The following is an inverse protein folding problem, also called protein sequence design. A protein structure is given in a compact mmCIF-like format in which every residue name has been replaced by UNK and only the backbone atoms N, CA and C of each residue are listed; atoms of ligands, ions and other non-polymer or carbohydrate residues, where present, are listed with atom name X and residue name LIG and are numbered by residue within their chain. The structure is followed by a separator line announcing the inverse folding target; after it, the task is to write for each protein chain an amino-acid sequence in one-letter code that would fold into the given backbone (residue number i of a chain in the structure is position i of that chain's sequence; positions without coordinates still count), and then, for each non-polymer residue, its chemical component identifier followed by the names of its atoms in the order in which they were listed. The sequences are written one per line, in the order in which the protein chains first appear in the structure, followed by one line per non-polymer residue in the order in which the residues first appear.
data_IF_201419351954
#
_entry.id   IF_201419351954
#
_cell.length_a   1.000
_cell.length_b   1.000
_cell.length_c   1.000
_cell.angle_alpha   90.00
_cell.angle_beta   90.00
_cell.angle_gamma   90.00
#
_symmetry.space_group_name_H-M   'P 1'
#
loop_
_entity.id
_entity.type
_entity.pdbx_description
1 polymer ?
#
# COMPACT_ATOMS: atom_id res chain seq x y z
N UNK A 1 33.31 -5.03 -5.69
CA UNK A 1 33.00 -5.55 -4.94
C UNK A 1 33.94 -5.56 -3.77
N UNK A 2 33.76 -5.79 -2.46
CA UNK A 2 34.78 -5.18 -1.50
C UNK A 2 35.72 -6.59 -0.80
N UNK A 3 37.00 -6.86 -0.72
CA UNK A 3 37.42 -7.64 -0.12
C UNK A 3 37.63 -7.56 1.22
N UNK A 4 36.91 -8.66 2.14
CA UNK A 4 36.71 -8.09 3.46
C UNK A 4 37.36 -9.57 4.03
N UNK A 5 38.13 -9.24 4.95
CA UNK A 5 38.37 -10.30 6.11
C UNK A 5 37.31 -10.84 7.33
N UNK A 6 36.46 -11.66 7.28
CA UNK A 6 36.14 -12.12 8.52
C UNK A 6 36.57 -12.89 9.50
N UNK A 7 36.47 -11.98 10.63
CA UNK A 7 37.21 -13.36 11.72
C UNK A 7 35.90 -13.36 13.46
N UNK A 8 35.73 -14.24 14.01
CA UNK A 8 34.45 -14.87 14.65
C UNK A 8 34.09 -15.85 14.86
N UNK A 9 33.33 -16.55 15.58
CA UNK A 9 33.00 -17.48 16.30
C UNK A 9 31.78 -18.20 15.02
N UNK A 10 31.71 -19.45 15.02
CA UNK A 10 30.86 -20.27 13.71
C UNK A 10 29.13 -20.93 14.32
N UNK A 11 29.02 -20.89 14.05
CA UNK A 11 27.85 -21.29 14.28
C UNK A 11 26.84 -22.27 13.09
N UNK A 12 25.73 -23.28 13.26
CA UNK A 12 25.17 -23.69 11.84
C UNK A 12 23.75 -23.69 12.54
N UNK A 13 23.42 -23.41 11.24
CA UNK A 13 21.54 -22.83 11.34
C UNK A 13 21.19 -23.08 9.70
N UNK A 14 20.12 -23.66 10.03
CA UNK A 14 19.73 -24.20 8.81
C UNK A 14 20.56 -25.12 7.38
N UNK A 15 21.15 -26.00 8.59
CA UNK A 15 22.18 -27.16 8.34
C UNK A 15 23.51 -26.58 7.31
N UNK A 16 23.68 -24.83 7.25
CA UNK A 16 24.80 -24.15 7.09
C UNK A 16 25.67 -23.62 7.95
N UNK A 17 27.05 -23.26 7.96
CA UNK A 17 27.97 -22.82 9.07
C UNK A 17 27.93 -21.43 8.55
N UNK A 18 27.89 -20.20 9.42
CA UNK A 18 27.80 -19.29 9.52
C UNK A 18 28.45 -18.10 10.94
N UNK A 19 29.17 -17.12 10.28
CA UNK A 19 29.56 -16.61 11.86
C UNK A 19 28.43 -16.18 12.45
N UNK A 20 28.86 -15.69 14.03
CA UNK A 20 27.67 -15.03 14.90
C UNK A 20 27.50 -13.57 14.82
N UNK A 21 26.80 -12.83 15.55
CA UNK A 21 26.84 -11.75 15.65
C UNK A 21 28.00 -10.76 16.02
N UNK A 22 28.80 -11.34 16.43
CA UNK A 22 29.68 -10.76 17.03
C UNK A 22 31.09 -10.92 16.35
N UNK A 23 31.02 -11.33 14.79
CA UNK A 23 32.22 -11.92 14.28
C UNK A 23 32.36 -9.88 14.10
N UNK A 24 33.50 -9.71 13.60
CA UNK A 24 34.61 -8.63 13.14
C UNK A 24 34.52 -9.19 11.33
N UNK A 25 34.34 -7.82 10.67
CA UNK A 25 34.42 -7.20 9.47
C UNK A 25 35.17 -6.38 9.10
N UNK A 26 36.07 -6.77 8.35
CA UNK A 26 37.23 -5.87 8.23
C UNK A 26 37.35 -5.52 6.49
N UNK A 27 37.35 -4.70 5.66
CA UNK A 27 37.08 -4.38 4.32
C UNK A 27 39.00 -4.33 4.55
N UNK A 28 39.50 -4.82 3.29
CA UNK A 28 41.04 -5.34 3.02
C UNK A 28 41.00 -4.80 1.76
N UNK A 29 39.92 -4.46 0.88
CA UNK A 29 40.63 -3.95 -0.31
C UNK A 29 39.54 -3.68 -1.59
N UNK A 30 39.24 -3.64 -2.17
CA UNK A 30 38.40 -3.97 -3.64
C UNK A 30 38.61 -4.50 -4.65
N UNK A 31 37.42 -5.68 -5.66
CA UNK A 31 37.64 -6.43 -6.64
C UNK A 31 36.65 -6.50 -7.40
N UNK A 32 36.62 -6.42 -8.71
CA UNK A 32 35.33 -6.74 -9.29
C UNK A 32 35.11 -7.89 -9.26
N UNK A 33 33.76 -8.35 -9.06
CA UNK A 33 32.76 -9.17 -9.09
C UNK A 33 32.11 -9.42 -9.96
N UNK A 34 31.93 -10.37 -10.46
CA UNK A 34 31.24 -11.01 -11.54
C UNK A 34 29.94 -11.41 -10.55
N UNK A 35 28.63 -11.24 -10.74
CA UNK A 35 27.35 -11.82 -10.65
C UNK A 35 27.03 -12.85 -10.70
N UNK A 36 27.22 -13.80 -10.31
CA UNK A 36 26.40 -15.30 -11.08
C UNK A 36 25.12 -14.98 -11.33
N UNK A 37 24.70 -15.80 -12.16
CA UNK A 37 23.34 -16.11 -12.81
C UNK A 37 22.68 -17.09 -11.73
N UNK A 38 21.04 -16.63 -11.65
CA UNK A 38 20.32 -17.21 -10.38
C UNK A 38 20.40 -18.63 -11.09
N UNK A 39 20.57 -20.15 -10.42
CA UNK A 39 19.75 -21.07 -10.93
C UNK A 39 18.30 -21.54 -10.60
N UNK A 40 17.91 -21.96 -11.71
CA UNK A 40 16.26 -21.95 -11.54
C UNK A 40 16.05 -23.33 -10.80
N UNK A 41 15.18 -23.39 -10.05
CA UNK A 41 14.67 -24.58 -9.03
C UNK A 41 13.33 -24.46 -9.21
N UNK A 42 13.01 -26.23 -9.61
CA UNK A 42 11.67 -26.65 -10.04
C UNK A 42 11.70 -27.65 -8.02
N UNK A 43 10.22 -28.14 -8.54
CA UNK A 43 10.06 -28.86 -7.35
C UNK A 43 10.92 -30.04 -6.81
N UNK A 44 11.28 -30.79 -7.51
CA UNK A 44 12.73 -31.75 -7.47
C UNK A 44 14.04 -31.03 -6.55
N UNK A 45 14.11 -29.88 -7.26
CA UNK A 45 15.65 -29.47 -6.54
C UNK A 45 15.36 -28.48 -5.44
N UNK A 46 13.53 -28.06 -4.70
CA UNK A 46 13.73 -27.82 -3.49
C UNK A 46 13.95 -29.13 -2.34
N UNK A 47 13.67 -30.45 -2.93
CA UNK A 47 13.47 -31.52 -2.10
C UNK A 47 15.23 -31.94 -2.14
N UNK A 48 15.89 -32.10 -3.10
CA UNK A 48 17.11 -32.48 -3.05
C UNK A 48 18.11 -31.26 -2.38
N UNK A 49 17.73 -29.80 -2.27
CA UNK A 49 18.02 -28.77 -1.45
C UNK A 49 17.91 -29.15 -0.16
N UNK A 50 17.08 -29.79 0.61
CA UNK A 50 16.52 -30.19 1.71
C UNK A 50 17.77 -31.37 2.42
N UNK A 51 17.65 -32.17 0.96
CA UNK A 51 18.62 -33.23 1.51
C UNK A 51 20.18 -32.63 1.86
N UNK A 52 20.50 -31.60 1.21
CA UNK A 52 22.16 -31.43 1.04
C UNK A 52 21.75 -29.66 0.93
N UNK A 53 21.55 -28.96 1.86
CA UNK A 53 21.82 -27.23 1.73
C UNK A 53 22.98 -27.01 1.79
N UNK A 54 23.39 -25.81 0.81
CA UNK A 54 24.40 -25.15 0.35
C UNK A 54 23.92 -23.82 0.16
N UNK A 55 24.87 -23.03 0.06
CA UNK A 55 24.71 -21.66 -0.25
C UNK A 55 24.48 -21.28 -1.51
N UNK A 56 23.58 -21.05 -2.57
CA UNK A 56 23.09 -20.95 -3.84
C UNK A 56 22.47 -19.73 -4.19
N UNK A 57 23.05 -19.24 -5.51
CA UNK A 57 22.34 -18.32 -5.97
C UNK A 57 21.19 -19.09 -6.70
N UNK A 58 19.71 -18.60 -6.31
CA UNK A 58 18.49 -19.07 -7.19
C UNK A 58 17.24 -18.45 -7.63
N UNK A 59 16.66 -18.83 -8.23
CA UNK A 59 15.63 -18.51 -8.88
C UNK A 59 14.31 -19.50 -8.30
N UNK A 60 13.05 -19.09 -8.18
CA UNK A 60 12.38 -19.65 -8.15
C UNK A 60 10.78 -19.41 -8.10
N UNK A 61 9.28 -19.94 -8.77
CA UNK A 61 8.20 -19.07 -8.63
C UNK A 61 7.48 -20.31 -7.83
N UNK A 62 6.19 -19.65 -7.70
CA UNK A 62 5.12 -20.05 -6.97
C UNK A 62 4.24 -18.62 -6.18
N UNK A 63 3.62 -19.52 -5.17
CA UNK A 63 2.50 -18.27 -4.63
C UNK A 63 3.26 -17.98 -3.12
N UNK A 64 2.93 -16.42 -3.37
CA UNK A 64 3.63 -15.81 -1.89
C UNK A 64 2.10 -15.72 -0.77
N UNK A 65 2.52 -15.66 0.54
CA UNK A 65 1.29 -15.56 1.57
C UNK A 65 2.31 -15.29 2.56
N UNK A 66 1.68 -14.73 3.72
CA UNK A 66 2.13 -13.99 4.57
C UNK A 66 1.26 -14.70 6.23
N UNK A 67 1.86 -14.92 7.20
CA UNK A 67 1.56 -14.93 8.66
C UNK A 67 2.05 -14.96 9.70
N UNK A 68 1.27 -13.72 10.44
CA UNK A 68 2.44 -13.36 11.68
C UNK A 68 1.91 -14.11 13.12
N UNK A 69 3.05 -14.60 13.51
CA UNK A 69 3.42 -15.42 15.06
C UNK A 69 3.17 -14.93 15.82
N UNK A 70 2.63 -15.21 16.97
CA UNK A 70 2.82 -15.30 18.42
C UNK A 70 3.03 -14.38 19.69
N UNK A 71 4.07 -14.08 18.35
CA UNK A 71 5.42 -12.76 19.02
C UNK A 71 4.76 -11.74 18.08
N UNK A 72 3.97 -11.97 17.37
CA UNK A 72 4.27 -10.71 16.08
C UNK A 72 4.88 -10.32 14.86
N UNK A 73 5.76 -11.22 14.70
CA UNK A 73 6.74 -10.98 13.65
C UNK A 73 6.16 -11.51 12.63
N UNK A 74 5.94 -10.96 11.20
CA UNK A 74 5.65 -11.79 9.81
C UNK A 74 6.87 -12.58 9.06
N UNK A 75 5.96 -13.61 8.50
CA UNK A 75 6.61 -14.14 8.06
C UNK A 75 6.23 -14.26 6.32
N UNK A 76 7.01 -14.47 5.49
CA UNK A 76 6.26 -14.55 4.01
C UNK A 76 6.73 -15.85 3.51
N UNK A 77 6.04 -16.47 2.84
CA UNK A 77 6.00 -17.96 2.22
C UNK A 77 5.51 -17.98 0.97
N UNK A 78 6.36 -18.53 0.45
CA UNK A 78 6.39 -19.17 -1.29
C UNK A 78 5.86 -20.49 -1.63
N UNK A 79 4.91 -21.04 -1.68
CA UNK A 79 4.39 -22.49 -1.86
C UNK A 79 4.82 -22.19 -3.93
N UNK A 80 5.53 -23.30 -3.62
CA UNK A 80 5.97 -23.85 -4.74
C UNK A 80 5.24 -25.37 -5.31
N UNK A 81 4.69 -24.67 -6.98
CA UNK A 81 3.86 -26.10 -7.18
C UNK A 81 4.74 -27.62 -7.48
N UNK A 82 3.94 -28.67 -6.94
CA UNK A 82 4.43 -30.23 -6.72
C UNK A 82 5.62 -30.38 -5.43
N UNK A 83 5.51 -29.64 -5.04
CA UNK A 83 6.39 -29.66 -3.63
C UNK A 83 6.02 -29.70 -2.23
N UNK A 84 6.63 -29.84 -0.95
CA UNK A 84 5.56 -30.02 0.60
C UNK A 84 6.82 -28.80 0.84
N UNK A 85 8.29 -28.66 0.47
CA UNK A 85 8.91 -28.10 0.96
C UNK A 85 8.54 -26.01 0.64
N UNK A 86 8.73 -25.12 1.70
CA UNK A 86 8.07 -24.03 1.52
C UNK A 86 9.61 -22.96 1.45
N UNK A 87 9.24 -22.17 -0.02
CA UNK A 87 10.29 -21.48 -0.08
C UNK A 87 9.81 -20.07 1.32
N UNK A 88 10.99 -19.87 2.08
CA UNK A 88 10.71 -18.76 3.28
C UNK A 88 11.66 -17.18 2.78
N UNK A 89 11.12 -16.16 2.79
CA UNK A 89 11.65 -14.86 2.26
C UNK A 89 12.48 -14.74 3.77
N UNK A 90 13.68 -14.92 3.93
CA UNK A 90 14.78 -14.70 5.20
C UNK A 90 14.84 -12.95 4.85
N UNK A 91 14.41 -11.99 5.97
CA UNK A 91 15.45 -10.87 6.07
C UNK A 91 14.86 -10.08 4.96
N UNK A 92 13.67 -10.01 4.12
CA UNK A 92 13.44 -8.88 3.22
C UNK A 92 13.65 -7.38 3.59
N UNK A 93 14.65 -6.96 2.57
CA UNK A 93 14.63 -5.32 2.46
C UNK A 93 13.08 -4.44 2.56
N UNK A 94 13.28 -3.72 3.04
CA UNK A 94 12.31 -2.86 3.38
C UNK A 94 11.78 -2.06 1.64
N UNK A 95 13.09 -1.98 0.66
CA UNK A 95 13.05 -1.72 -0.74
C UNK A 95 12.26 -2.45 -1.45
N UNK A 96 12.41 -3.80 -1.11
CA UNK A 96 11.05 -4.73 -2.22
C UNK A 96 9.63 -4.75 -1.53
N UNK A 97 9.59 -4.15 -0.48
CA UNK A 97 7.90 -3.98 -0.59
C UNK A 97 7.07 -5.54 -0.71
N UNK A 98 7.52 -6.11 -0.07
CA UNK A 98 7.15 -7.67 -0.19
C UNK A 98 5.69 -7.47 -0.27
N UNK A 99 4.47 -6.94 0.81
CA UNK A 99 3.56 -6.98 0.68
C UNK A 99 2.64 -6.50 -0.55
N UNK A 100 3.53 -5.75 -1.57
CA UNK A 100 2.61 -5.55 -2.81
C UNK A 100 2.70 -6.77 -3.45
N UNK A 101 2.93 -7.97 -3.27
CA UNK A 101 3.22 -9.01 -3.92
C UNK A 101 2.44 -10.06 -3.26
N UNK A 102 1.73 -10.33 -2.12
CA UNK A 102 0.92 -10.85 -1.43
C UNK A 102 -0.04 -11.43 -1.95
N UNK A 103 -0.53 -12.75 -1.71
CA UNK A 103 -2.13 -13.62 -2.30
C UNK A 103 -1.28 -13.78 -4.41
N UNK A 104 -0.54 -13.73 -4.51
CA UNK A 104 -0.37 -13.62 -6.33
C UNK A 104 0.85 -14.86 -6.31
N UNK A 105 1.34 -15.40 -7.55
CA UNK A 105 2.09 -15.92 -8.09
C UNK A 105 3.43 -15.14 -8.35
N UNK A 106 4.87 -15.12 -8.14
CA UNK A 106 5.66 -14.13 -8.15
C UNK A 106 7.08 -15.56 -8.19
N UNK A 107 8.04 -14.70 -8.78
CA UNK A 107 9.61 -14.96 -9.16
C UNK A 107 10.57 -14.37 -7.81
N UNK A 108 10.59 -14.83 -7.11
CA UNK A 108 11.82 -14.83 -5.87
C UNK A 108 12.95 -15.27 -6.49
N UNK A 109 13.93 -14.06 -6.67
CA UNK A 109 15.53 -14.35 -6.61
C UNK A 109 16.15 -13.57 -5.15
N UNK A 110 17.36 -14.86 -5.25
CA UNK A 110 18.34 -14.61 -4.12
C UNK A 110 19.24 -15.73 -3.56
N UNK A 111 19.54 -15.52 -2.58
CA UNK A 111 20.45 -16.45 -2.23
C UNK A 111 19.82 -17.98 -0.89
N UNK A 112 19.39 -19.15 -1.26
CA UNK A 112 19.21 -20.39 -0.23
C UNK A 112 20.53 -19.98 0.56
N UNK A 113 19.94 -20.10 2.07
CA UNK A 113 20.73 -19.43 2.94
C UNK A 113 20.28 -21.02 4.06
N UNK A 114 19.92 -22.05 3.44
CA UNK A 114 19.60 -22.99 4.52
C UNK A 114 17.87 -23.48 4.73
N UNK A 115 18.03 -24.69 5.09
CA UNK A 115 16.45 -25.12 5.61
C UNK A 115 16.18 -24.95 7.35
N UNK A 116 15.10 -24.77 7.23
CA UNK A 116 14.54 -24.60 8.65
C UNK A 116 12.97 -25.66 8.67
N UNK A 117 12.71 -25.72 10.05
CA UNK A 117 11.66 -26.06 10.39
C UNK A 117 11.53 -27.96 10.67
N UNK A 118 10.40 -28.86 11.07
CA UNK A 118 10.80 -30.13 11.30
C UNK A 118 10.13 -30.80 10.27
N UNK A 119 8.29 -30.45 10.82
CA UNK A 119 7.18 -31.35 10.35
C UNK A 119 7.20 -30.81 8.90
N UNK A 120 7.22 -29.27 8.45
CA UNK A 120 7.20 -28.46 7.36
C UNK A 120 8.58 -28.29 6.89
N UNK A 121 9.25 -27.98 6.05
CA UNK A 121 10.14 -27.53 5.56
C UNK A 121 10.43 -26.37 4.83
N UNK A 122 11.52 -25.48 5.64
CA UNK A 122 11.66 -24.02 5.00
C UNK A 122 12.91 -23.76 4.35
N UNK A 123 12.97 -23.69 2.74
CA UNK A 123 13.95 -22.84 1.95
C UNK A 123 14.31 -21.96 2.75
N UNK A 124 15.19 -21.13 3.39
CA UNK A 124 15.05 -19.84 3.63
C UNK A 124 16.29 -19.12 2.65
N UNK A 125 15.42 -18.05 2.33
CA UNK A 125 16.18 -17.32 0.55
C UNK A 125 16.54 -15.95 1.33
N UNK A 126 17.46 -15.76 1.42
CA UNK A 126 17.87 -13.89 1.49
C UNK A 126 17.85 -13.48 -0.03
N UNK A 127 16.41 -12.74 0.11
CA UNK A 127 15.52 -12.06 -0.99
C UNK A 127 16.40 -11.22 -1.64
N UNK A 128 16.82 -10.95 -3.06
CA UNK A 128 17.21 -9.65 -3.95
C UNK A 128 16.79 -9.46 -4.97
N UNK A 129 15.83 -10.00 -5.05
CA UNK A 129 14.60 -9.63 -6.44
C UNK A 129 13.35 -10.33 -5.51
N UNK A 130 11.86 -9.70 -6.13
CA UNK A 130 10.65 -10.01 -6.74
C UNK A 130 10.06 -9.69 -7.42
N UNK A 131 9.56 -10.44 -8.44
CA UNK A 131 8.61 -10.30 -9.33
C UNK A 131 7.59 -10.63 -9.14
N UNK A 132 6.45 -10.21 -10.64
CA UNK A 132 5.20 -10.95 -10.45
C UNK A 132 5.61 -12.25 -11.67
N UNK A 133 5.23 -13.35 -11.52
CA UNK A 133 5.53 -14.86 -12.59
C UNK A 133 4.69 -14.19 -13.96
N UNK A 134 3.23 -13.46 -13.58
CA UNK A 134 2.86 -13.19 -14.26
C UNK A 134 2.54 -11.79 -15.23
N UNK A 135 3.23 -11.55 -15.98
CA UNK A 135 3.07 -9.87 -16.33
C UNK A 135 1.66 -9.59 -16.37
N UNK A 136 1.29 -8.53 -15.27
CA UNK A 136 -0.36 -8.44 -15.05
C UNK A 136 -0.66 -7.42 -16.34
N UNK A 137 -1.43 -8.08 -17.22
CA UNK A 137 -2.02 -7.04 -18.23
C UNK A 137 -3.84 -6.27 -18.33
N UNK A 138 -2.99 -5.34 -18.71
CA UNK A 138 -4.13 -3.90 -18.78
C UNK A 138 -5.41 -4.42 -19.02
N UNK A 139 -6.25 -4.26 -18.22
CA UNK A 139 -7.99 -4.77 -18.91
C UNK A 139 -7.97 -4.14 -19.63
N UNK A 140 -9.00 -4.95 -20.56
CA UNK A 140 -9.55 -3.33 -21.82
C UNK A 140 -10.92 -2.74 -21.34
N UNK A 141 -10.42 -1.31 -21.64
CA UNK A 141 -11.25 -0.22 -21.20
C UNK A 141 -12.67 -0.43 -21.36
N UNK A 142 -13.10 -1.30 -21.96
CA UNK A 142 -14.60 -1.67 -22.11
C UNK A 142 -14.83 -2.77 -21.31
N UNK A 143 -14.31 -3.40 -20.58
CA UNK A 143 -14.37 -3.99 -19.67
C UNK A 143 -14.78 -3.69 -18.29
N UNK A 144 -14.46 -2.46 -18.26
CA UNK A 144 -13.97 -1.41 -16.72
C UNK A 144 -15.47 -0.73 -16.58
N UNK A 145 -16.04 -1.36 -15.39
CA UNK A 145 -16.98 -0.60 -14.89
C UNK A 145 -16.90 0.89 -14.54
N UNK A 146 -17.94 1.76 -14.36
CA UNK A 146 -17.50 2.92 -13.68
C UNK A 146 -17.25 3.01 -12.29
N UNK A 147 -16.44 4.00 -11.08
CA UNK A 147 -16.78 4.04 -10.10
C UNK A 147 -18.07 4.11 -9.50
N UNK A 148 -19.28 4.76 -9.75
CA UNK A 148 -20.13 4.64 -9.30
C UNK A 148 -20.68 3.42 -9.23
N UNK A 149 -20.96 2.54 -10.44
CA UNK A 149 -21.31 1.03 -10.70
C UNK A 149 -20.47 0.43 -9.15
N UNK A 150 -19.27 0.20 -9.19
CA UNK A 150 -18.57 -0.42 -8.67
C UNK A 150 -18.93 -0.13 -6.99
N UNK A 151 -19.41 1.24 -6.52
CA UNK A 151 -19.83 1.25 -4.94
C UNK A 151 -21.19 0.65 -4.89
N UNK A 152 -22.07 0.64 -6.45
CA UNK A 152 -23.45 0.31 -6.10
C UNK A 152 -23.57 -1.33 -5.93
N UNK A 153 -22.34 -2.12 -6.67
CA UNK A 153 -22.13 -3.81 -6.05
C UNK A 153 -21.61 -3.88 -4.74
N UNK A 154 -20.68 -3.11 -4.04
CA UNK A 154 -19.73 -3.26 -3.12
C UNK A 154 -20.89 -2.80 -2.00
N UNK A 155 -21.98 -2.04 -1.90
CA UNK A 155 -22.85 -2.08 -1.05
C UNK A 155 -23.62 -3.10 -0.82
N UNK A 156 -23.74 -4.08 -1.91
CA UNK A 156 -24.39 -5.76 -1.23
C UNK A 156 -23.33 -6.69 -1.05
N UNK A 157 -22.12 -6.48 -0.89
CA UNK A 157 -20.89 -7.47 -0.69
C UNK A 157 -20.72 -7.46 1.41
N UNK A 158 -20.21 -7.87 1.38
CA UNK A 158 -19.24 -8.38 2.97
C UNK A 158 -17.76 -7.58 2.50
N UNK A 159 -17.33 -6.60 3.97
CA UNK A 159 -15.97 -6.71 4.11
C UNK A 159 -15.23 -8.18 3.89
N UNK A 160 -14.08 -7.84 3.10
CA UNK A 160 -13.15 -9.25 3.11
C UNK A 160 -13.51 -10.15 1.63
N UNK A 161 -14.43 -9.74 0.72
CA UNK A 161 -15.13 -9.96 -0.33
C UNK A 161 -14.08 -10.06 -1.36
N UNK A 162 -13.88 -11.17 -1.95
CA UNK A 162 -12.77 -11.21 -3.49
C UNK A 162 -14.17 -9.76 -4.44
N UNK A 163 -13.32 -9.35 -5.39
CA UNK A 163 -13.48 -8.59 -6.38
C UNK A 163 -13.70 -9.01 -8.16
N UNK A 164 -12.56 -10.04 -8.27
CA UNK A 164 -12.02 -10.94 -9.45
C UNK A 164 -12.96 -10.81 -10.72
N UNK A 165 -14.43 -11.56 -10.18
CA UNK A 165 -15.96 -11.21 -11.20
C UNK A 165 -15.93 -10.19 -11.54
N UNK A 166 -15.83 -8.74 -10.98
CA UNK A 166 -16.01 -7.57 -11.32
C UNK A 166 -15.01 -6.79 -12.66
N UNK A 167 -13.88 -7.62 -13.03
CA UNK A 167 -12.94 -7.66 -13.74
C UNK A 167 -12.23 -6.18 -13.50
N UNK A 168 -12.61 -5.07 -13.85
CA UNK A 168 -12.13 -3.71 -13.55
C UNK A 168 -12.95 -2.37 -13.51
N UNK A 169 -12.45 -1.48 -12.77
CA UNK A 169 -12.98 -0.44 -12.74
C UNK A 169 -11.61 0.73 -13.62
N UNK A 170 -12.74 1.92 -14.04
CA UNK A 170 -11.64 2.90 -14.88
C UNK A 170 -12.18 4.15 -13.93
N UNK A 171 -11.48 5.27 -13.84
CA UNK A 171 -11.70 6.94 -13.36
C UNK A 171 -10.35 7.84 -13.16
N UNK A 172 -10.66 8.48 -12.69
CA UNK A 172 -9.78 9.53 -12.66
C UNK A 172 -9.08 9.65 -10.82
N UNK A 173 -7.40 9.58 -10.79
CA UNK A 173 -6.57 9.52 -9.43
C UNK A 173 -7.26 11.40 -9.23
N UNK A 174 -8.05 11.52 -8.04
CA UNK A 174 -8.27 12.88 -7.59
C UNK A 174 -7.58 13.43 -6.44
N UNK A 175 -6.85 12.49 -5.63
CA UNK A 175 -5.93 12.75 -4.71
C UNK A 175 -4.71 11.65 -4.46
N UNK A 176 -3.56 11.70 -4.18
CA UNK A 176 -2.40 10.55 -3.51
C UNK A 176 -2.22 11.33 -2.32
N UNK A 177 -1.11 10.62 -2.15
CA UNK A 177 -0.15 10.71 -1.12
C UNK A 177 1.02 11.77 -0.90
N UNK A 178 1.08 12.40 -2.34
CA UNK A 178 2.05 13.57 -1.98
C UNK A 178 2.39 14.67 -0.93
N UNK A 179 0.78 15.12 -0.58
CA UNK A 179 0.98 16.10 0.64
C UNK A 179 1.08 15.20 1.61
N UNK A 180 1.43 14.09 2.25
CA UNK A 180 1.85 13.61 3.39
C UNK A 180 0.89 13.12 4.02
N UNK A 181 -0.58 13.77 3.59
CA UNK A 181 -2.03 13.47 5.28
C UNK A 181 -2.63 11.77 4.67
N UNK A 182 -3.26 11.84 3.24
CA UNK A 182 -2.79 10.15 2.86
C UNK A 182 -2.11 9.55 3.42
N UNK A 183 -2.03 7.92 3.42
CA UNK A 183 -1.33 7.21 3.49
C UNK A 183 -1.41 5.86 2.75
N UNK A 184 -0.31 5.35 1.63
CA UNK A 184 -0.70 4.38 0.79
C UNK A 184 -2.16 4.23 0.26
N UNK A 185 -2.90 5.37 -0.48
CA UNK A 185 -4.24 5.54 -0.79
C UNK A 185 -4.28 6.43 -1.99
N UNK A 186 -5.38 6.32 -2.93
CA UNK A 186 -5.52 7.54 -3.78
C UNK A 186 -7.18 7.74 -3.44
N UNK A 187 -7.77 8.90 -3.85
CA UNK A 187 -9.48 8.78 -4.28
C UNK A 187 -9.15 8.55 -5.32
N UNK A 188 -10.28 7.81 -5.83
CA UNK A 188 -10.32 7.35 -7.76
C UNK A 188 -11.52 7.72 -7.79
N UNK A 189 -11.85 8.60 -8.90
CA UNK A 189 -13.28 9.37 -8.99
C UNK A 189 -13.97 9.10 -10.55
N UNK A 190 -15.21 8.92 -11.10
CA UNK A 190 -15.53 9.15 -12.14
C UNK A 190 -15.71 10.47 -12.50
N UNK A 191 -15.10 11.48 -11.98
CA UNK A 191 -15.02 12.67 -12.40
C UNK A 191 -16.31 13.84 -13.06
N UNK A 192 -17.21 13.35 -12.32
CA UNK A 192 -18.03 13.94 -12.87
C UNK A 192 -18.95 15.12 -11.96
N UNK A 193 -18.36 15.07 -10.03
CA UNK A 193 -18.94 15.35 -9.50
C UNK A 193 -20.09 14.88 -8.36
N UNK A 194 -21.07 14.08 -9.02
CA UNK A 194 -22.05 13.05 -8.60
C UNK A 194 -21.81 13.05 -7.26
N UNK A 195 -22.85 12.27 -6.46
CA UNK A 195 -22.35 11.51 -5.51
C UNK A 195 -22.30 10.09 -5.55
N UNK A 196 -21.73 9.19 -4.56
CA UNK A 196 -21.43 8.02 -5.12
C UNK A 196 -20.32 7.88 -6.10
N UNK A 197 -19.76 8.54 -7.03
CA UNK A 197 -18.53 8.73 -7.75
C UNK A 197 -17.36 8.19 -7.40
N UNK A 198 -17.26 7.83 -6.24
CA UNK A 198 -15.63 7.87 -4.91
C UNK A 198 -15.68 6.88 -4.76
N UNK A 199 -14.25 6.45 -4.73
CA UNK A 199 -13.94 5.23 -3.97
C UNK A 199 -12.37 5.15 -3.42
N UNK A 200 -11.88 5.25 -2.18
CA UNK A 200 -10.44 5.10 -1.69
C UNK A 200 -10.03 3.27 -2.19
N UNK A 201 -8.68 3.41 -2.92
CA UNK A 201 -7.63 2.36 -2.96
C UNK A 201 -6.63 2.69 -2.46
N UNK A 202 -6.55 1.38 -1.29
CA UNK A 202 -5.75 0.95 -0.20
C UNK A 202 -4.14 0.03 -1.14
N UNK A 203 -3.59 0.62 -1.05
CA UNK A 203 -1.92 -0.07 -1.89
C UNK A 203 -0.27 0.58 -1.60
N UNK A 204 0.11 0.96 -2.40
CA UNK A 204 1.57 1.70 -2.03
C UNK A 204 1.38 3.47 -2.04
N UNK A 205 2.41 3.70 -1.89
CA UNK A 205 2.94 5.12 -1.56
C UNK A 205 2.51 5.67 -3.15
N UNK A 206 1.64 6.64 -3.40
CA UNK A 206 1.28 6.89 -4.21
C UNK A 206 1.53 8.62 -4.19
N UNK A 207 2.79 8.94 -5.71
CA UNK A 207 2.75 10.39 -5.29
C UNK A 207 2.41 10.79 -6.67
N UNK A 208 3.20 12.05 -7.42
CA UNK A 208 2.78 12.92 -8.33
C UNK A 208 4.05 12.26 -9.21
N UNK A 209 4.51 12.04 -8.37
CA UNK A 209 5.70 11.35 -9.78
C UNK A 209 5.67 10.17 -10.24
N UNK A 210 4.91 9.21 -9.30
CA UNK A 210 4.53 7.53 -9.89
C UNK A 210 2.86 7.88 -10.54
N UNK A 211 1.78 8.33 -10.15
CA UNK A 211 0.56 8.49 -10.13
C UNK A 211 0.05 9.77 -9.73
N UNK A 212 0.16 10.82 -11.15
CA UNK A 212 0.10 12.55 -11.18
C UNK A 212 -1.74 12.65 -10.83
N UNK A 213 -2.01 13.50 -10.08
CA UNK A 213 -3.75 13.95 -9.94
C UNK A 213 -4.13 14.37 -11.30
N UNK A 214 -5.28 13.73 -11.51
CA UNK A 214 -5.50 13.86 -12.92
C UNK A 214 -5.79 12.65 -13.64
N UNK A 215 -4.65 11.55 -13.63
CA UNK A 215 -4.60 10.63 -14.80
C UNK A 215 -5.55 9.51 -14.47
N UNK A 216 -6.06 9.56 -15.51
CA UNK A 216 -6.84 8.51 -15.87
C UNK A 216 -6.47 7.17 -15.62
N UNK A 217 -6.85 6.34 -15.35
CA UNK A 217 -6.61 4.74 -14.75
C UNK A 217 -7.58 3.78 -15.40
N UNK A 218 -6.90 2.66 -15.18
CA UNK A 218 -7.87 1.36 -15.74
C UNK A 218 -7.41 0.67 -14.62
N UNK A 219 -8.33 0.24 -13.20
CA UNK A 219 -7.49 -0.55 -12.32
C UNK A 219 -8.16 -2.04 -12.20
N UNK A 220 -7.25 -2.93 -12.47
CA UNK A 220 -7.73 -4.39 -12.33
C UNK A 220 -8.01 -5.07 -10.98
N UNK A 221 -9.10 -5.65 -11.22
CA UNK A 221 -9.58 -6.23 -9.73
C UNK A 221 -9.73 -7.57 -9.61
N UNK A 222 -8.85 -8.47 -10.42
CA UNK A 222 -8.70 -9.40 -10.20
C UNK A 222 -8.46 -10.33 -8.79
N UNK A 223 -7.48 -9.30 -8.60
CA UNK A 223 -6.99 -9.73 -6.86
C UNK A 223 -7.36 -8.71 -5.96
N UNK A 224 -7.82 -8.27 -6.34
CA UNK A 224 -8.29 -6.93 -5.25
C UNK A 224 -9.53 -7.46 -4.40
N UNK A 225 -9.16 -7.04 -3.33
CA UNK A 225 -10.57 -6.96 -2.30
C UNK A 225 -11.23 -6.34 -1.39
N UNK A 226 -12.55 -6.12 -1.06
CA UNK A 226 -13.71 -5.41 -0.89
C UNK A 226 -13.54 -5.24 0.82
N UNK A 227 -13.25 -4.05 1.55
CA UNK A 227 -12.66 -3.76 2.72
C UNK A 227 -13.80 -2.53 3.13
N UNK A 228 -14.18 -2.75 4.81
CA UNK A 228 -14.99 -1.92 5.21
C UNK A 228 -14.00 -1.40 6.17
N UNK A 229 -13.26 -0.07 6.41
CA UNK A 229 -12.42 0.09 7.28
C UNK A 229 -13.29 1.10 8.03
N UNK A 230 -13.92 1.00 9.27
CA UNK A 230 -14.01 2.18 10.16
C UNK A 230 -15.11 2.71 9.49
N UNK A 231 -15.99 1.69 8.85
CA UNK A 231 -17.12 2.51 7.95
C UNK A 231 -16.61 3.11 6.87
N UNK A 232 -15.67 3.17 6.41
CA UNK A 232 -14.78 3.63 4.78
C UNK A 232 -15.04 2.36 3.92
N UNK A 233 -15.57 2.54 2.82
CA UNK A 233 -15.56 1.16 1.67
C UNK A 233 -14.23 1.76 0.52
N UNK A 234 -13.34 0.65 0.91
CA UNK A 234 -11.73 0.73 0.49
C UNK A 234 -12.04 -0.42 -0.77
N UNK A 235 -10.81 -0.90 -1.91
CA UNK A 235 -10.60 -1.75 -2.26
C UNK A 235 -9.25 -1.88 -1.91
N UNK A 236 -8.61 -3.09 -1.91
CA UNK A 236 -7.80 -3.48 -1.36
C UNK A 236 -7.14 -4.08 -2.49
N UNK A 237 -5.83 -4.48 -2.89
CA UNK A 237 -4.71 -5.04 -3.78
C UNK A 237 -5.56 -5.17 -4.98
N UNK A 238 -5.54 -3.86 -5.67
CA UNK A 238 -6.12 -3.42 -6.96
C UNK A 238 -4.79 -3.51 -7.67
N UNK A 239 -4.48 -3.69 -8.63
CA UNK A 239 -3.55 -3.21 -9.86
C UNK A 239 -4.20 -1.84 -10.45
N UNK A 240 -3.35 -1.03 -10.72
CA UNK A 240 -3.23 0.49 -11.07
C UNK A 240 -2.49 0.52 -12.59
N UNK A 241 -3.64 0.88 -13.66
CA UNK A 241 -2.58 0.65 -14.89
C UNK A 241 -2.85 2.54 -15.21
N UNK A 242 -2.13 3.22 -15.30
CA UNK A 242 -2.31 4.68 -15.85
C UNK A 242 -1.98 5.13 -17.28
N UNK A 243 -2.91 5.57 -17.74
CA UNK A 243 -3.45 6.20 -19.23
C UNK A 243 -2.91 7.25 -19.48
N UNK A 244 -2.73 7.60 -21.08
CA UNK A 244 -2.11 9.21 -20.94
C UNK A 244 -3.05 9.71 -20.70
N UNK A 245 -4.41 9.53 -21.27
CA UNK A 245 -5.38 10.53 -20.67
C UNK A 245 -5.37 11.20 -19.27
N UNK A 246 -5.33 12.62 -19.40
CA UNK A 246 -5.25 13.27 -18.17
C UNK A 246 -6.60 14.38 -18.38
N UNK A 247 -7.32 14.40 -16.82
CA UNK A 247 -8.48 15.45 -16.72
C UNK A 247 -8.21 16.30 -15.94
N UNK A 248 -8.79 17.77 -15.41
CA UNK A 248 -9.02 18.38 -14.10
C UNK A 248 -10.10 17.68 -13.18
N UNK A 249 -9.79 17.77 -12.16
CA UNK A 249 -10.42 17.15 -11.38
C UNK A 249 -11.69 18.29 -10.91
N UNK A 250 -12.65 17.65 -11.24
CA UNK A 250 -14.22 17.73 -10.98
C UNK A 250 -14.28 18.06 -9.36
N UNK A 251 -14.57 19.41 -8.21
CA UNK A 251 -14.29 19.44 -7.20
C UNK A 251 -16.04 19.86 -6.74
N UNK A 252 -16.61 19.06 -6.53
CA UNK A 252 -18.07 19.00 -6.20
C UNK A 252 -18.36 20.00 -5.26
N UNK A 253 -19.03 21.25 -4.35
CA UNK A 253 -19.29 21.86 -3.31
C UNK A 253 -20.75 21.41 -2.38
N UNK A 254 -20.34 20.61 -1.44
CA UNK A 254 -20.92 20.24 -0.78
C UNK A 254 -21.55 21.02 0.64
N UNK A 255 -22.23 20.75 1.45
CA UNK A 255 -22.79 21.18 2.29
C UNK A 255 -22.62 20.25 3.57
N UNK A 256 -22.10 20.21 4.92
CA UNK A 256 -21.64 19.56 6.20
C UNK A 256 -22.87 17.93 5.95
N UNK A 257 -24.22 18.40 6.15
CA UNK A 257 -24.82 17.31 6.12
C UNK A 257 -25.07 16.10 4.79
N UNK A 258 -24.21 15.96 3.62
CA UNK A 258 -24.32 15.87 2.69
C UNK A 258 -23.15 14.97 2.72
N UNK A 259 -21.80 14.76 3.63
CA UNK A 259 -20.81 14.04 3.29
C UNK A 259 -20.72 12.66 3.46
N UNK A 260 -21.70 11.85 3.71
CA UNK A 260 -22.08 10.80 3.36
C UNK A 260 -22.24 10.45 2.09
N UNK A 261 -22.79 10.98 1.24
CA UNK A 261 -22.86 10.76 0.26
C UNK A 261 -21.32 10.58 -0.87
N UNK A 262 -20.65 11.69 0.14
CA UNK A 262 -19.33 11.58 -1.19
C UNK A 262 -18.23 10.96 -0.61
N UNK A 263 -18.02 10.04 -0.13
CA UNK A 263 -17.50 9.09 1.09
C UNK A 263 -16.22 8.43 -0.44
N UNK A 264 -15.22 8.86 -0.12
CA UNK A 264 -13.59 8.87 -1.14
C UNK A 264 -13.87 9.86 -1.84
N UNK A 265 -14.65 10.87 -2.29
CA UNK A 265 -14.56 11.82 -3.50
C UNK A 265 -13.51 12.83 -2.76
N UNK A 266 -12.86 13.68 -3.51
CA UNK A 266 -12.06 14.94 -3.26
C UNK A 266 -13.44 16.26 -3.36
N UNK A 267 -13.37 16.84 -2.46
CA UNK A 267 -14.73 17.55 -2.38
C UNK A 267 -14.39 18.53 -1.66
N UNK A 268 -15.07 19.66 -1.46
CA UNK A 268 -15.11 20.80 -0.93
C UNK A 268 -16.18 21.25 0.38
N UNK A 269 -16.03 21.03 1.32
CA UNK A 269 -17.02 21.37 2.27
C UNK A 269 -17.31 23.00 2.67
N UNK A 270 -18.04 23.50 2.70
CA UNK A 270 -18.60 24.97 2.85
C UNK A 270 -19.41 25.14 4.23
N UNK A 271 -18.91 26.24 4.81
CA UNK A 271 -19.37 27.13 5.85
C UNK A 271 -19.04 26.20 6.90
N UNK A 272 -17.86 25.91 7.02
CA UNK A 272 -17.42 25.33 8.19
C UNK A 272 -16.96 27.12 9.35
N UNK A 273 -17.67 26.09 10.47
CA UNK A 273 -16.93 27.06 11.33
C UNK A 273 -15.49 26.54 12.23
N UNK A 274 -14.51 27.26 12.21
CA UNK A 274 -13.95 26.41 13.10
C UNK A 274 -13.31 26.46 14.60
N UNK A 275 -13.16 25.48 15.40
CA UNK A 275 -13.63 25.49 17.23
C UNK A 275 -12.74 26.36 17.79
N UNK A 276 -12.99 26.77 18.84
CA UNK A 276 -12.38 28.85 19.22
C UNK A 276 -10.97 28.01 20.14
N UNK A 277 -10.76 26.84 20.50
CA UNK A 277 -9.40 26.07 20.63
C UNK A 277 -8.39 25.62 19.67
N UNK A 278 -8.60 26.07 18.49
CA UNK A 278 -7.82 25.29 17.58
C UNK A 278 -6.99 26.15 17.10
N UNK A 279 -5.43 25.91 16.80
CA UNK A 279 -4.51 27.00 16.58
C UNK A 279 -3.94 26.33 15.95
N UNK A 280 -3.31 24.84 15.02
CA UNK A 280 -2.37 24.52 14.43
C UNK A 280 -3.50 23.03 13.68
N UNK A 281 -3.22 22.79 12.39
CA UNK A 281 -3.62 21.52 11.75
C UNK A 281 -3.32 20.55 12.51
N UNK A 282 -1.63 20.76 13.10
CA UNK A 282 -1.32 19.56 14.02
C UNK A 282 -0.74 20.00 15.48
N UNK A 283 -1.09 19.61 16.28
CA UNK A 283 -0.69 19.69 17.80
C UNK A 283 0.49 19.10 18.64
N UNK A 284 1.52 19.77 19.01
CA UNK A 284 2.60 19.30 19.58
C UNK A 284 3.22 17.88 18.66
N UNK A 285 3.30 18.19 17.49
CA UNK A 285 3.98 17.35 16.78
C UNK A 285 2.84 15.70 16.97
N UNK A 286 1.77 15.76 16.94
CA UNK A 286 1.34 14.56 17.18
C UNK A 286 -0.02 14.93 15.69
N UNK A 287 -0.16 13.76 15.20
CA UNK A 287 -1.48 13.81 14.29
C UNK A 287 -2.66 14.10 15.14
N UNK A 288 -3.37 15.13 14.52
CA UNK A 288 -4.37 16.01 15.14
C UNK A 288 -5.86 15.63 14.57
N UNK A 289 -7.22 15.08 15.17
CA UNK A 289 -8.30 15.48 14.96
C UNK A 289 -8.49 16.96 15.40
N UNK A 290 -9.09 17.78 14.11
CA UNK A 290 -10.25 19.27 14.41
C UNK A 290 -11.30 18.52 14.35
N UNK A 291 -12.57 19.49 14.82
CA UNK A 291 -14.07 19.16 14.92
C UNK A 291 -14.50 20.53 14.34
N UNK A 292 -14.77 20.28 12.87
CA UNK A 292 -15.88 21.55 12.66
C UNK A 292 -16.99 21.86 12.32
N UNK A 293 -17.89 22.52 13.06
CA UNK A 293 -19.50 22.97 12.89
C UNK A 293 -20.00 23.46 11.48
N UNK A 294 -20.50 22.71 10.95
CA UNK A 294 -21.03 23.01 9.27
C UNK A 294 -22.67 23.71 9.79
N UNK A 295 -22.98 24.60 8.79
CA UNK A 295 -23.98 25.34 8.50
C UNK A 295 -25.11 24.50 9.03
N UNK A 296 -25.65 23.68 8.91
CA UNK A 296 -26.49 22.49 9.23
C UNK A 296 -26.25 21.80 10.84
N UNK A 297 -25.65 22.50 11.37
CA UNK A 297 -25.20 21.74 12.53
C UNK A 297 -24.43 20.54 12.82
N UNK A 298 -24.36 19.91 11.53
CA UNK A 298 -23.10 18.87 11.62
C UNK A 298 -22.18 19.12 12.00
N UNK A 299 -21.27 17.89 12.80
CA UNK A 299 -19.68 17.83 12.86
C UNK A 299 -18.80 17.84 11.73
N UNK A 300 -17.95 17.81 11.20
CA UNK A 300 -16.86 17.17 10.34
C UNK A 300 -15.86 17.37 10.40
N UNK A 301 -15.02 16.45 10.43
CA UNK A 301 -13.65 16.80 11.40
C UNK A 301 -12.33 16.62 10.13
N UNK A 302 -11.19 17.01 10.66
CA UNK A 302 -10.36 16.55 10.16
C UNK A 302 -9.12 16.10 10.59
N UNK A 303 -8.36 15.03 9.76
CA UNK A 303 -7.61 14.23 10.40
C UNK A 303 -6.29 14.55 9.85
N UNK A 304 -5.55 14.86 10.31
CA UNK A 304 -4.47 15.64 9.78
C UNK A 304 -2.80 14.98 10.53
N UNK A 305 -2.34 14.03 9.41
CA UNK A 305 -1.01 13.52 10.07
C UNK A 305 0.04 14.34 10.25
N UNK A 306 1.19 14.19 10.88
CA UNK A 306 2.12 15.12 11.17
C UNK A 306 3.18 15.30 9.98
N UNK A 307 3.02 14.58 8.89
CA UNK A 307 3.66 14.61 7.66
C UNK A 307 3.14 15.91 7.06
N UNK A 308 1.90 16.10 7.30
CA UNK A 308 0.72 16.75 5.99
C UNK A 308 1.81 18.36 6.27
N UNK A 309 1.74 18.36 4.38
CA UNK A 309 1.92 20.01 4.27
C UNK A 309 2.23 21.34 4.71
N UNK A 310 0.71 20.95 5.46
CA UNK A 310 0.01 22.39 5.93
C UNK A 310 0.07 22.16 6.97
N UNK A 311 0.85 21.30 8.58
CA UNK A 311 0.79 20.87 9.33
C UNK A 311 0.73 22.23 10.27
N UNK A 312 1.83 22.51 9.94
CA UNK A 312 2.21 23.93 10.94
C UNK A 312 1.53 25.26 10.69
N UNK A 313 0.09 25.60 10.07
CA UNK A 313 -0.41 26.57 8.78
C UNK A 313 -1.13 26.98 10.30
N UNK A 314 -1.36 27.86 10.86
CA UNK A 314 -2.88 28.30 11.88
C UNK A 314 -3.89 28.69 11.49
N UNK A 315 -4.95 27.91 11.43
CA UNK A 315 -6.59 28.03 11.83
C UNK A 315 -6.81 29.16 12.04
N UNK A 316 -7.08 30.00 11.18
CA UNK A 316 -7.91 31.21 11.35
C UNK A 316 -9.50 30.81 12.14
N UNK A 317 -10.13 31.38 13.00
CA UNK A 317 -11.10 31.28 13.84
C UNK A 317 -12.70 32.03 13.02
N UNK A 318 -12.77 31.63 11.87
CA UNK A 318 -14.04 31.78 11.44
C UNK A 318 -14.85 30.82 10.63
N UNK A 319 -15.77 31.03 9.75
CA UNK A 319 -16.21 30.68 8.86
C UNK A 319 -15.78 30.17 7.56
N UNK A 320 -15.20 29.00 7.31
CA UNK A 320 -15.07 29.29 5.78
C UNK A 320 -15.20 27.52 5.37
N UNK A 321 -14.35 27.18 3.99
CA UNK A 321 -14.51 25.91 3.46
C UNK A 321 -13.26 25.47 3.71
N UNK A 322 -13.38 23.70 3.26
CA UNK A 322 -11.93 22.90 3.73
C UNK A 322 -12.15 22.03 2.17
N UNK A 323 -11.08 21.84 1.58
CA UNK A 323 -11.32 20.61 0.48
C UNK A 323 -10.38 19.97 1.10
N UNK A 324 -10.48 18.70 0.34
CA UNK A 324 -9.85 16.83 0.70
C UNK A 324 -10.84 15.83 0.64
N UNK A 325 -10.26 14.61 0.79
CA UNK A 325 -10.76 14.06 -0.03
C UNK A 325 -12.02 13.46 1.47
N UNK A 326 -13.48 12.99 1.09
CA UNK A 326 -13.74 12.67 2.41
C UNK A 326 -13.84 11.39 2.92
N UNK A 327 -14.01 11.45 4.14
CA UNK A 327 -13.92 10.16 4.83
C UNK A 327 -14.41 9.94 5.76
N UNK A 328 -15.11 8.61 5.87
CA UNK A 328 -15.81 8.01 7.40
C UNK A 328 -14.34 7.36 8.58
N UNK A 329 -14.75 7.70 9.32
CA UNK A 329 -13.60 6.79 10.80
C UNK A 329 -15.20 6.62 11.56
N UNK A 330 -15.76 5.11 12.11
CA UNK A 330 -16.66 5.24 12.85
C UNK A 330 -17.86 5.94 12.14
N UNK A 331 -18.69 6.89 13.31
CA UNK A 331 -19.17 7.40 12.29
C UNK A 331 -19.18 8.50 12.34
N UNK A 332 -18.06 9.62 12.49
CA UNK A 332 -17.41 10.73 11.84
C UNK A 332 -17.12 10.93 10.50
N UNK A 333 -17.64 11.83 10.16
CA UNK A 333 -17.13 12.47 8.93
C UNK A 333 -15.80 13.22 8.70
N UNK A 334 -15.12 12.69 7.90
CA UNK A 334 -13.75 13.60 8.08
C UNK A 334 -13.15 13.85 6.62
N UNK A 335 -12.93 15.07 6.69
CA UNK A 335 -11.83 15.49 5.40
C UNK A 335 -10.51 15.45 5.91
N UNK A 336 -9.99 14.78 4.68
CA UNK A 336 -8.19 15.13 4.55
C UNK A 336 -8.06 15.64 3.31
N UNK A 337 -7.51 17.08 4.09
CA UNK A 337 -6.54 18.29 2.95
C UNK A 337 -5.66 17.27 2.23
N UNK A 338 -5.16 17.39 1.31
CA UNK A 338 -4.19 16.91 0.56
C UNK A 338 -2.83 18.03 -0.24
N UNK A 339 -3.12 19.29 0.30
CA UNK A 339 -2.56 20.29 -0.27
C UNK A 339 -2.50 21.73 0.78
N UNK A 340 -1.88 22.48 0.49
CA UNK A 340 -1.60 23.66 1.24
C UNK A 340 -3.04 24.76 0.49
N UNK A 341 -3.02 24.69 -0.42
CA UNK A 341 -4.57 25.02 -0.76
C UNK A 341 -5.99 24.94 -0.57
N UNK A 342 -5.97 23.33 -0.05
CA UNK A 342 -7.14 22.80 0.61
C UNK A 342 -7.55 23.52 1.66
N UNK A 343 -6.64 24.40 2.09
CA UNK A 343 -6.85 24.66 4.14
C UNK A 343 -6.26 26.29 4.08
N UNK A 344 -6.34 27.18 2.43
CA UNK A 344 -6.78 28.27 2.54
C UNK A 344 -7.53 29.24 3.23
N UNK A 345 -8.84 28.24 2.71
CA UNK A 345 -9.89 28.95 3.95
C UNK A 345 -9.89 28.92 5.12
N UNK A 346 -9.55 28.57 5.58
CA UNK A 346 -8.67 28.77 7.48
C UNK A 346 -7.64 29.24 7.58
N UNK A 347 -6.58 29.54 6.75
CA UNK A 347 -5.21 30.82 6.52
C UNK A 347 -5.55 32.07 7.32
N UNK A 348 -4.66 32.34 8.18
CA UNK A 348 -4.48 33.57 9.22
C UNK A 348 -3.86 34.26 7.77
#
# INVERSE_FOLDING_TARGET
GDAVTVKGATSVYGGLKQFGETSEVTKTGTASVTQPQPEELGAADFDAYVAAPCIKYVKYSGFLSSYQDNIYQWHYNVAVDGTDVIGSLSYPNSTLNVTSYLDRNVIVTGYAIGVTGTDTRYLNTLVTSLEFAEAEERPDESEAISVKELNERLAAMESGAALADLVAVKGYVAANDEGGALYQVISLVDNTGEPGTGIILKGEDFTEATLPVGTKVIVSLKYATYDLYKNLPQVKKAIIFPTEEKAEIVVPEIADNQCGDYLGQYVKVRNLTAPDDATTWVVNNKSTTTRFTGENGCTVATYVTKHAVYKDVKIAHTTSWIKGVMEVYNDLYEIIPTSMEDVSGFKE
#
